data_IF_566282571758
#
_entry.id   IF_566282571758
#
_cell.length_a   1.000
_cell.length_b   1.000
_cell.length_c   1.000
_cell.angle_alpha   90.00
_cell.angle_beta   90.00
_cell.angle_gamma   90.00
#
_symmetry.space_group_name_H-M   'P 1'
#
loop_
_entity.id
_entity.type
_entity.pdbx_description
1 polymer ?
#
# COMPACT_ATOMS: atom_id res chain seq x y z
N UNK A 1 -27.13 -15.36 0.15
CA UNK A 1 -26.24 -14.31 0.87
C UNK A 1 -24.98 -14.60 0.28
N UNK A 2 -24.38 -14.12 -1.03
CA UNK A 2 -22.81 -14.49 -1.72
C UNK A 2 -22.16 -13.50 -0.78
N UNK A 3 -21.39 -14.79 -0.05
CA UNK A 3 -20.20 -14.04 0.77
C UNK A 3 -19.00 -13.81 -0.61
N UNK A 4 -19.12 -12.32 -0.76
CA UNK A 4 -17.72 -11.86 -1.61
C UNK A 4 -16.43 -11.84 -0.75
N UNK A 5 -15.73 -12.71 -1.38
CA UNK A 5 -14.26 -12.76 -0.93
C UNK A 5 -13.59 -11.48 -0.43
N UNK A 6 -12.88 -11.26 0.51
CA UNK A 6 -11.85 -10.26 0.50
C UNK A 6 -10.62 -10.31 0.06
N UNK A 7 -10.09 -8.96 -0.89
CA UNK A 7 -9.13 -8.63 -1.74
C UNK A 7 -8.28 -7.81 -1.05
N UNK A 8 -6.52 -8.60 -1.83
CA UNK A 8 -5.71 -7.73 -1.44
C UNK A 8 -5.05 -6.94 -2.59
N UNK A 9 -5.19 -5.75 -3.25
CA UNK A 9 -4.86 -5.03 -4.24
C UNK A 9 -3.17 -4.61 -4.02
N UNK A 10 -2.50 -4.63 -5.00
CA UNK A 10 -1.49 -4.17 -4.59
C UNK A 10 -1.36 -3.67 -6.39
N UNK A 11 -0.46 -2.64 -5.88
CA UNK A 11 -0.13 -1.15 -7.06
C UNK A 11 1.40 -1.08 -7.46
N UNK A 12 2.22 -1.00 -8.72
CA UNK A 12 3.31 -0.24 -9.21
C UNK A 12 3.68 -0.02 -10.24
N UNK A 13 4.46 0.92 -10.90
CA UNK A 13 4.95 0.68 -11.69
C UNK A 13 5.83 0.33 -12.01
N UNK A 14 6.23 -0.38 -13.24
CA UNK A 14 7.76 -1.07 -13.60
C UNK A 14 8.30 -0.14 -14.02
N UNK A 15 10.11 -0.44 -13.44
CA UNK A 15 11.01 0.69 -14.45
C UNK A 15 11.38 -0.31 -15.29
N UNK A 16 11.70 0.21 -16.55
CA UNK A 16 12.10 -0.41 -17.95
C UNK A 16 12.73 -1.53 -17.89
N UNK A 17 13.73 -1.84 -16.60
CA UNK A 17 14.51 -2.89 -16.84
C UNK A 17 13.76 -4.46 -16.10
N UNK A 18 12.70 -3.80 -15.48
CA UNK A 18 11.76 -5.07 -14.85
C UNK A 18 10.32 -5.32 -15.82
N UNK A 19 10.10 -4.69 -16.18
CA UNK A 19 9.34 -5.14 -17.30
C UNK A 19 9.33 -6.44 -18.65
N UNK A 20 10.58 -6.42 -18.57
CA UNK A 20 11.36 -8.05 -18.96
C UNK A 20 11.00 -9.16 -18.45
N UNK A 21 10.57 -8.77 -17.18
CA UNK A 21 10.55 -10.28 -16.46
C UNK A 21 9.46 -10.90 -16.24
N UNK A 22 8.22 -9.97 -16.72
CA UNK A 22 6.73 -10.44 -16.77
C UNK A 22 6.54 -11.57 -18.10
N UNK A 23 5.96 -12.37 -19.12
CA UNK A 23 5.51 -13.63 -19.93
C UNK A 23 4.79 -12.70 -20.22
N UNK A 24 4.73 -12.52 -21.70
CA UNK A 24 3.61 -12.34 -23.09
C UNK A 24 2.69 -12.94 -23.08
N UNK A 25 0.95 -13.03 -22.64
CA UNK A 25 0.94 -11.70 -23.55
C UNK A 25 0.17 -10.70 -22.38
N UNK A 26 1.43 -10.60 -21.32
CA UNK A 26 0.66 -9.70 -20.19
C UNK A 26 1.42 -8.21 -20.72
N UNK A 27 2.97 -7.63 -21.22
CA UNK A 27 3.05 -7.04 -21.47
C UNK A 27 2.48 -6.52 -22.95
N UNK A 28 2.16 -4.86 -22.76
CA UNK A 28 1.63 -4.31 -23.87
C UNK A 28 3.01 -4.07 -25.15
N UNK A 29 2.09 -3.49 -26.19
CA UNK A 29 3.45 -3.28 -27.22
C UNK A 29 3.62 -1.74 -26.95
N UNK A 30 4.77 -1.41 -26.09
CA UNK A 30 4.86 -0.31 -25.15
C UNK A 30 6.40 0.38 -24.94
N UNK A 31 6.56 1.49 -25.00
CA UNK A 31 8.44 2.20 -24.55
C UNK A 31 7.36 2.67 -23.22
N UNK A 32 7.07 2.47 -22.83
CA UNK A 32 6.41 3.32 -21.16
C UNK A 32 6.60 2.42 -20.26
N UNK A 33 6.38 3.48 -19.33
CA UNK A 33 6.45 2.95 -18.09
C UNK A 33 4.77 2.11 -17.45
N UNK A 34 5.21 0.59 -17.70
CA UNK A 34 3.97 -0.41 -17.18
C UNK A 34 3.39 0.11 -15.69
N UNK A 35 2.12 0.01 -16.04
CA UNK A 35 1.64 -0.66 -14.44
C UNK A 35 1.34 -2.07 -14.41
N UNK A 36 1.59 -2.23 -12.66
CA UNK A 36 1.02 -3.39 -12.63
C UNK A 36 -0.14 -3.31 -11.62
N UNK A 37 -0.81 -4.20 -11.43
CA UNK A 37 -2.37 -4.28 -10.68
C UNK A 37 -2.50 -5.96 -10.70
N UNK A 38 -2.19 -6.04 -9.07
CA UNK A 38 -2.11 -7.45 -8.41
C UNK A 38 -3.86 -7.43 -7.83
N UNK A 39 -4.77 -8.62 -8.07
CA UNK A 39 -5.40 -8.88 -7.25
C UNK A 39 -5.72 -9.86 -6.59
N UNK A 40 -5.67 -10.47 -5.23
CA UNK A 40 -5.55 -11.91 -4.29
C UNK A 40 -6.56 -12.00 -3.39
N UNK A 41 -7.37 -12.90 -3.99
CA UNK A 41 -8.33 -13.09 -3.05
C UNK A 41 -8.19 -13.53 -2.02
N UNK A 42 -8.34 -13.88 -0.85
CA UNK A 42 -7.95 -14.11 0.54
C UNK A 42 -8.86 -15.63 0.71
N UNK A 43 -9.73 -15.67 0.45
CA UNK A 43 -10.85 -16.94 0.42
C UNK A 43 -10.27 -18.38 0.35
N UNK A 44 -9.72 -17.99 -1.24
CA UNK A 44 -9.26 -19.34 -2.26
C UNK A 44 -7.68 -19.09 -2.71
N UNK A 45 -6.95 -18.04 -2.11
CA UNK A 45 -5.55 -18.11 -2.11
C UNK A 45 -5.13 -17.53 -4.00
N UNK A 46 -6.27 -17.29 -4.64
CA UNK A 46 -6.27 -17.16 -5.71
C UNK A 46 -5.86 -15.54 -6.30
N UNK A 47 -4.64 -15.33 -7.78
CA UNK A 47 -3.91 -14.38 -7.87
C UNK A 47 -4.51 -13.72 -9.23
N UNK A 48 -4.18 -12.49 -9.88
CA UNK A 48 -4.83 -12.20 -11.15
C UNK A 48 -4.29 -10.83 -10.73
N UNK A 49 -2.91 -11.06 -11.70
CA UNK A 49 -1.84 -10.35 -11.79
C UNK A 49 -2.04 -9.58 -13.26
N UNK A 50 -2.53 -8.42 -13.78
CA UNK A 50 -2.35 -7.41 -14.97
C UNK A 50 -0.99 -6.44 -14.64
N UNK A 51 -0.43 -6.86 -16.33
CA UNK A 51 0.40 -5.33 -16.75
C UNK A 51 -0.81 -4.36 -17.48
N UNK A 52 -0.22 -3.23 -17.17
CA UNK A 52 -1.53 -2.71 -18.52
C UNK A 52 -0.45 -1.44 -18.58
N UNK A 53 -0.48 -1.07 -19.59
CA UNK A 53 0.42 -0.12 -20.62
C UNK A 53 -0.41 1.46 -19.68
N UNK A 54 -0.03 2.53 -20.07
CA UNK A 54 -0.99 3.59 -19.96
C UNK A 54 -2.08 4.13 -20.46
N UNK A 55 -2.21 3.92 -21.66
CA UNK A 55 -3.70 3.82 -22.26
C UNK A 55 -4.56 2.84 -21.72
N UNK A 56 -4.03 1.68 -20.53
CA UNK A 56 -5.25 0.48 -20.79
C UNK A 56 -5.58 0.99 -19.05
N UNK A 57 -4.66 1.71 -18.44
CA UNK A 57 -4.55 1.65 -16.89
C UNK A 57 -5.41 2.70 -16.18
N UNK A 58 -6.30 3.13 -17.22
CA UNK A 58 -7.55 4.58 -16.56
C UNK A 58 -8.87 3.68 -16.65
N UNK A 59 -9.04 2.76 -17.82
CA UNK A 59 -10.06 1.83 -17.61
C UNK A 59 -9.74 0.66 -16.78
N UNK A 60 -8.92 -0.01 -16.44
CA UNK A 60 -8.41 -0.39 -15.47
C UNK A 60 -8.71 -0.24 -13.89
N UNK A 61 -8.59 1.02 -13.73
CA UNK A 61 -8.84 1.64 -12.56
C UNK A 61 -10.27 1.95 -12.07
N UNK A 62 -10.93 2.55 -13.41
CA UNK A 62 -12.81 2.21 -13.07
C UNK A 62 -12.85 0.69 -12.90
N UNK A 63 -12.64 -0.30 -13.10
CA UNK A 63 -13.20 -1.76 -13.45
C UNK A 63 -12.45 -1.83 -11.92
N UNK A 64 -11.07 -1.38 -11.08
CA UNK A 64 -11.05 -1.67 -9.47
C UNK A 64 -11.75 -1.31 -8.70
N UNK A 65 -12.87 0.25 -9.37
CA UNK A 65 -14.19 0.63 -8.35
C UNK A 65 -15.31 -0.06 -8.09
N UNK A 66 -15.50 -0.96 -8.79
CA UNK A 66 -16.74 -1.47 -8.81
C UNK A 66 -16.46 -3.52 -8.02
N UNK A 67 -14.85 -3.29 -7.31
CA UNK A 67 -14.61 -3.91 -6.59
C UNK A 67 -14.33 -3.09 -5.56
N UNK A 68 -13.90 -1.77 -5.19
CA UNK A 68 -13.75 -1.20 -4.37
C UNK A 68 -14.16 -1.64 -2.74
N UNK A 69 -15.58 -2.46 -2.66
CA UNK A 69 -16.28 -2.71 -1.34
C UNK A 69 -15.97 -4.12 -0.71
N UNK A 70 -14.86 -4.99 -1.51
CA UNK A 70 -14.32 -5.81 -1.04
C UNK A 70 -12.61 -5.68 -0.82
N UNK A 71 -12.42 -4.57 -1.10
CA UNK A 71 -10.76 -4.57 -0.99
C UNK A 71 -10.50 -4.43 0.54
N UNK A 72 -9.71 -5.19 1.36
CA UNK A 72 -9.21 -5.46 2.68
C UNK A 72 -7.94 -4.52 2.41
N UNK A 73 -6.91 -5.00 1.84
CA UNK A 73 -5.75 -4.72 2.44
C UNK A 73 -5.49 -4.09 0.74
N UNK A 74 -4.54 -2.82 0.66
CA UNK A 74 -3.52 -2.47 -0.63
C UNK A 74 -2.41 -1.82 -0.30
N UNK A 75 -1.54 -2.60 -1.08
CA UNK A 75 -0.16 -2.34 -1.16
C UNK A 75 0.02 -1.23 -2.30
N UNK A 76 1.02 -0.33 -2.01
CA UNK A 76 1.23 0.62 -3.29
C UNK A 76 2.84 1.51 -2.78
N UNK A 77 3.34 2.02 -4.19
CA UNK A 77 3.95 2.83 -3.85
C UNK A 77 3.78 4.45 -3.23
N UNK A 78 4.72 5.12 -2.99
CA UNK A 78 4.59 6.67 -2.74
C UNK A 78 4.65 7.24 -3.58
N UNK A 79 3.76 7.70 -4.05
CA UNK A 79 3.30 8.78 -5.10
C UNK A 79 2.60 8.73 -6.36
N UNK A 80 2.44 6.97 -6.32
CA UNK A 80 1.26 6.81 -6.92
C UNK A 80 -0.22 6.94 -7.24
N UNK A 81 -0.99 7.14 -7.72
CA UNK A 81 -2.38 8.07 -7.80
C UNK A 81 -3.71 6.58 -7.22
N UNK A 82 -2.82 5.46 -7.77
CA UNK A 82 -4.09 4.55 -6.85
C UNK A 82 -5.20 4.87 -5.88
N UNK A 83 -5.20 5.74 -5.36
CA UNK A 83 -5.74 6.39 -4.11
C UNK A 83 -6.77 7.37 -4.70
N UNK A 84 -6.93 7.84 -5.48
CA UNK A 84 -7.12 8.67 -6.53
C UNK A 84 -8.57 8.32 -6.84
N UNK A 85 -8.64 6.86 -7.15
CA UNK A 85 -10.17 6.65 -8.00
C UNK A 85 -11.16 6.06 -6.85
N UNK A 86 -10.53 6.21 -5.64
CA UNK A 86 -11.20 5.57 -4.78
C UNK A 86 -11.96 7.02 -4.43
N UNK A 87 -13.13 7.34 -3.91
CA UNK A 87 -14.05 8.02 -2.93
C UNK A 87 -14.05 7.47 -1.47
N UNK A 88 -14.48 6.50 -1.47
CA UNK A 88 -14.32 5.54 0.07
C UNK A 88 -13.49 4.11 -0.40
N UNK A 89 -13.38 3.62 0.69
CA UNK A 89 -13.20 1.91 0.68
C UNK A 89 -13.30 1.35 2.00
N UNK A 90 -14.54 1.32 1.75
CA UNK A 90 -15.48 0.56 3.39
C UNK A 90 -14.71 -0.22 4.39
N UNK A 91 -14.17 -1.10 3.42
CA UNK A 91 -13.89 -2.99 4.18
C UNK A 91 -12.20 -2.65 4.24
N UNK A 92 -11.46 -1.49 3.88
CA UNK A 92 -9.90 -1.28 3.94
C UNK A 92 -9.36 -1.24 5.27
N UNK A 93 -8.85 -2.65 6.13
CA UNK A 93 -8.06 -2.76 7.38
C UNK A 93 -6.68 -2.31 7.41
N UNK A 94 -5.88 -2.36 6.37
CA UNK A 94 -4.61 -2.85 6.08
C UNK A 94 -4.19 -1.32 4.92
N UNK A 95 -3.47 -0.68 5.05
CA UNK A 95 -2.51 0.38 3.86
C UNK A 95 -0.62 0.02 4.16
N UNK A 96 -0.63 -0.54 2.74
CA UNK A 96 0.82 -0.68 2.94
C UNK A 96 1.27 0.25 1.57
N UNK A 97 2.43 1.46 1.82
CA UNK A 97 3.16 2.23 1.54
C UNK A 97 4.57 1.82 1.11
N UNK A 98 4.95 2.16 0.02
CA UNK A 98 6.63 1.65 -0.23
C UNK A 98 7.27 3.01 -1.24
N UNK A 99 8.23 3.41 0.17
CA UNK A 99 8.73 4.51 -0.07
C UNK A 99 10.17 4.08 -0.95
N UNK A 100 10.35 5.34 -1.98
CA UNK A 100 11.12 4.66 -2.99
C UNK A 100 13.10 4.99 -2.37
N UNK A 101 13.67 4.42 -3.00
CA UNK A 101 15.15 4.79 -2.07
C UNK A 101 15.86 6.25 -1.76
N UNK A 102 15.61 6.91 -2.70
CA UNK A 102 15.61 8.08 -2.49
C UNK A 102 14.74 9.38 -2.02
N UNK A 103 14.73 10.12 -1.17
CA UNK A 103 13.50 11.32 -0.69
C UNK A 103 12.89 11.75 -1.87
N UNK A 104 11.86 11.56 -1.83
CA UNK A 104 11.48 12.58 -3.28
C UNK A 104 10.41 13.66 -2.85
N UNK A 105 11.93 14.75 -3.15
CA UNK A 105 11.56 15.92 -2.96
C UNK A 105 10.18 16.58 -3.83
N UNK A 106 10.16 16.24 -4.85
CA UNK A 106 9.40 16.56 -5.97
C UNK A 106 7.76 16.58 -5.26
N UNK A 107 7.17 15.35 -4.65
CA UNK A 107 5.93 14.91 -3.92
C UNK A 107 5.45 15.82 -2.91
N UNK A 108 6.43 16.37 -2.09
CA UNK A 108 6.64 17.90 -1.41
C UNK A 108 5.43 18.78 -1.66
N UNK A 109 4.56 18.55 -2.56
CA UNK A 109 3.61 20.00 -3.04
C UNK A 109 2.23 19.06 -3.23
N UNK A 110 1.95 18.36 -2.48
CA UNK A 110 0.33 17.34 -2.58
C UNK A 110 -0.41 17.47 -1.41
N UNK A 111 0.69 18.00 -0.38
CA UNK A 111 0.04 18.41 1.01
C UNK A 111 -0.81 19.11 1.37
N UNK A 112 -1.50 19.82 0.44
CA UNK A 112 -2.91 21.09 0.67
C UNK A 112 -3.80 20.47 0.49
N UNK A 113 -4.38 19.67 -0.04
CA UNK A 113 -6.13 18.66 -0.23
C UNK A 113 -6.06 17.51 1.39
N UNK A 114 -7.65 17.62 0.95
CA UNK A 114 -8.52 17.04 1.79
C UNK A 114 -8.18 15.87 1.94
N UNK A 115 -8.06 15.01 3.38
CA UNK A 115 -8.05 13.31 2.51
C UNK A 115 -8.75 12.81 1.70
N UNK A 116 -8.05 12.21 0.54
CA UNK A 116 -8.62 11.48 -0.13
C UNK A 116 -9.60 10.47 -0.39
N UNK A 117 -9.37 9.69 0.55
CA UNK A 117 -10.26 8.29 0.45
C UNK A 117 -10.73 8.12 1.78
N UNK A 118 -12.12 7.92 2.23
CA UNK A 118 -12.75 7.69 3.27
C UNK A 118 -12.40 6.45 3.84
N UNK A 119 -12.15 6.07 5.12
CA UNK A 119 -11.72 4.27 5.11
C UNK A 119 -12.04 4.17 6.57
N UNK A 120 -13.49 4.02 6.67
CA UNK A 120 -13.76 3.88 8.08
C UNK A 120 -13.51 2.54 9.15
N UNK A 121 -12.88 1.65 8.55
CA UNK A 121 -12.31 0.06 9.18
C UNK A 121 -10.65 0.41 8.91
N UNK A 122 -9.75 1.39 8.48
CA UNK A 122 -8.62 1.74 8.73
C UNK A 122 -8.04 1.28 9.78
N UNK A 123 -7.06 0.53 9.75
CA UNK A 123 -6.20 -0.03 11.38
C UNK A 123 -5.09 -0.02 11.52
N UNK A 124 -4.73 -0.27 10.53
CA UNK A 124 -3.13 -0.37 10.30
C UNK A 124 -2.75 0.17 9.21
N UNK A 125 -1.57 0.98 9.42
CA UNK A 125 -0.56 1.56 8.10
C UNK A 125 0.74 0.99 8.16
N UNK A 126 1.18 0.45 7.52
CA UNK A 126 2.54 0.32 6.92
C UNK A 126 3.25 0.53 6.21
N UNK A 127 4.29 1.54 6.68
CA UNK A 127 5.24 2.15 5.69
C UNK A 127 6.55 1.41 5.60
N UNK A 128 7.13 1.45 4.67
CA UNK A 128 8.49 0.72 4.16
C UNK A 128 9.06 2.02 3.67
N UNK A 129 10.32 1.74 4.09
CA UNK A 129 11.07 2.35 2.76
C UNK A 129 12.85 1.53 3.22
N UNK A 130 13.39 1.26 2.18
CA UNK A 130 14.67 0.75 2.03
C UNK A 130 15.99 1.52 2.65
N UNK A 131 16.95 0.62 2.90
CA UNK A 131 18.09 1.53 3.80
C UNK A 131 17.23 1.84 4.92
N UNK A 132 18.48 2.49 5.85
CA UNK A 132 18.19 3.03 7.05
C UNK A 132 17.28 4.41 6.95
N UNK A 133 16.55 5.25 7.76
CA UNK A 133 15.59 6.07 7.63
C UNK A 133 15.30 6.43 8.87
N UNK A 134 15.24 8.06 8.48
CA UNK A 134 14.56 9.02 9.62
C UNK A 134 13.81 9.93 9.59
N UNK A 135 13.84 11.36 10.52
CA UNK A 135 13.24 12.51 10.34
C UNK A 135 13.64 12.76 8.82
N UNK A 136 13.86 12.67 7.95
CA UNK A 136 14.16 13.08 6.88
C UNK A 136 12.91 12.52 6.06
N UNK A 137 12.75 11.61 5.79
CA UNK A 137 11.15 10.47 5.47
C UNK A 137 10.19 11.45 6.34
N UNK A 138 9.90 12.33 7.14
CA UNK A 138 9.18 12.20 7.98
C UNK A 138 7.49 12.64 7.03
N UNK A 139 8.01 13.69 6.46
CA UNK A 139 6.65 14.57 5.77
C UNK A 139 5.92 13.29 4.13
N UNK A 140 6.60 12.38 3.41
CA UNK A 140 6.70 11.18 2.98
C UNK A 140 5.50 10.24 4.01
N UNK A 141 6.06 9.90 5.08
CA UNK A 141 4.89 8.92 6.19
C UNK A 141 3.96 10.01 6.33
N UNK A 142 4.28 11.31 6.82
CA UNK A 142 2.69 11.75 7.10
C UNK A 142 1.80 12.07 5.98
N UNK A 143 2.41 11.72 5.05
CA UNK A 143 0.94 12.08 3.32
C UNK A 143 0.92 10.27 3.54
N UNK A 144 1.25 9.23 3.61
CA UNK A 144 0.96 8.34 3.49
C UNK A 144 -0.48 8.17 4.40
N UNK A 145 -0.32 8.91 5.75
CA UNK A 145 -1.22 8.53 6.44
C UNK A 145 -2.12 9.89 6.20
N UNK A 146 -2.28 10.56 5.41
CA UNK A 146 -2.53 11.84 4.74
C UNK A 146 -4.10 11.74 4.30
N UNK A 147 -3.49 10.64 3.27
CA UNK A 147 -4.02 10.17 1.81
C UNK A 147 -5.55 9.27 2.37
N UNK A 148 -5.46 8.88 3.46
CA UNK A 148 -6.78 7.99 4.03
C UNK A 148 -7.30 8.73 5.14
N UNK A 149 -8.77 8.97 5.03
CA UNK A 149 -9.10 9.54 6.25
C UNK A 149 -9.99 8.44 6.99
N UNK A 150 -8.73 8.11 8.15
CA UNK A 150 -10.26 6.88 9.25
C UNK A 150 -11.24 8.15 9.77
N UNK A 151 -11.79 7.71 10.11
CA UNK A 151 -13.30 8.70 10.82
C UNK A 151 -13.17 9.45 11.98
N UNK A 152 -11.86 9.50 12.01
CA UNK A 152 -11.43 9.19 13.96
C UNK A 152 -11.11 10.98 14.09
N UNK A 153 -11.05 10.95 15.17
CA UNK A 153 -10.95 12.31 15.89
C UNK A 153 -9.57 12.61 16.73
N UNK A 154 -8.86 13.81 16.72
CA UNK A 154 -8.15 14.06 18.41
C UNK A 154 -7.92 12.87 19.55
N UNK A 155 -7.20 11.96 19.60
CA UNK A 155 -7.07 11.06 20.92
C UNK A 155 -8.55 10.10 20.33
N UNK A 156 -8.91 9.58 19.61
CA UNK A 156 -9.95 8.93 18.86
C UNK A 156 -9.13 6.99 19.49
N UNK A 157 -9.87 6.16 20.42
CA UNK A 157 -8.75 4.59 20.51
C UNK A 157 -8.97 4.17 18.63
N UNK A 158 -9.83 4.51 17.67
CA UNK A 158 -9.93 3.61 17.05
C UNK A 158 -9.01 4.28 15.89
N UNK A 159 -8.26 5.15 15.94
CA UNK A 159 -7.22 5.59 15.22
C UNK A 159 -6.11 4.50 14.35
N UNK A 160 -5.58 4.26 13.10
CA UNK A 160 -4.73 3.75 12.70
C UNK A 160 -3.21 3.20 13.56
N UNK A 161 -2.80 2.31 13.79
CA UNK A 161 -1.26 1.97 13.86
C UNK A 161 -0.74 2.09 12.76
N UNK A 162 0.55 3.11 13.18
CA UNK A 162 1.50 3.28 12.17
C UNK A 162 2.61 2.20 12.05
N UNK A 163 2.67 1.07 11.64
CA UNK A 163 3.94 0.48 11.81
C UNK A 163 5.53 0.99 10.21
N UNK A 164 5.76 1.18 10.86
CA UNK A 164 7.44 1.51 10.30
C UNK A 164 8.28 0.08 10.36
N UNK A 165 8.54 -0.43 9.01
CA UNK A 165 9.47 -1.57 8.56
C UNK A 165 10.44 -1.00 8.34
N UNK A 166 11.74 -1.83 8.23
CA UNK A 166 13.08 -1.88 7.74
C UNK A 166 13.63 -1.48 9.19
N UNK A 167 14.54 -0.66 8.46
CA UNK A 167 16.00 -0.24 9.32
C UNK A 167 15.39 1.33 10.09
N UNK A 168 13.87 1.29 10.17
CA UNK A 168 13.55 2.87 10.75
C UNK A 168 14.25 3.40 12.00
N UNK A 169 14.76 4.26 12.00
CA UNK A 169 15.52 5.07 13.23
C UNK A 169 14.65 5.15 14.50
N UNK A 170 14.63 5.29 16.27
CA UNK A 170 14.07 5.39 16.86
C UNK A 170 13.17 6.63 17.22
N UNK A 171 13.66 7.81 16.48
CA UNK A 171 13.59 8.69 16.45
C UNK A 171 12.25 9.11 15.72
N UNK A 172 12.09 8.29 14.81
CA UNK A 172 10.55 8.29 13.81
C UNK A 172 9.20 8.29 15.06
N UNK A 173 9.68 7.22 15.82
CA UNK A 173 8.39 6.35 17.01
C UNK A 173 8.45 7.59 18.25
N UNK A 174 9.01 8.21 17.91
CA UNK A 174 8.71 9.34 19.47
C UNK A 174 8.52 10.63 18.95
N UNK A 175 7.95 10.72 17.03
CA UNK A 175 7.80 12.20 16.66
C UNK A 175 6.65 12.85 16.77
N UNK A 176 6.50 13.98 17.65
CA UNK A 176 5.48 14.39 18.09
C UNK A 176 4.12 14.54 16.99
N UNK A 177 4.76 14.79 15.13
CA UNK A 177 4.17 14.84 14.26
C UNK A 177 3.31 13.47 13.72
N UNK A 178 3.56 11.95 14.21
CA UNK A 178 3.32 10.93 13.87
C UNK A 178 2.49 10.91 14.61
N UNK A 179 2.62 10.85 16.15
CA UNK A 179 1.81 10.28 17.24
C UNK A 179 0.42 11.23 17.44
N UNK A 180 0.45 12.90 16.65
CA UNK A 180 -0.70 13.41 16.77
C UNK A 180 -2.00 12.69 15.35
N UNK A 181 -1.21 11.69 14.87
CA UNK A 181 -2.55 11.48 14.08
C UNK A 181 -2.81 9.63 13.91
N UNK A 182 -1.50 9.02 14.54
CA UNK A 182 -2.09 7.54 14.72
C UNK A 182 -2.36 7.12 16.26
N UNK A 183 -2.56 6.03 16.67
CA UNK A 183 -2.84 5.56 18.12
C UNK A 183 -1.28 4.63 18.66
N UNK A 184 -0.27 4.83 17.78
CA UNK A 184 0.34 4.21 18.10
C UNK A 184 1.72 3.90 16.91
N UNK A 185 3.08 4.13 17.21
CA UNK A 185 3.98 3.92 16.23
C UNK A 185 4.97 2.58 16.75
N UNK A 186 5.09 1.66 16.23
CA UNK A 186 5.88 1.03 16.41
C UNK A 186 6.77 0.36 14.85
N UNK A 187 7.98 0.08 15.14
CA UNK A 187 9.46 -0.14 14.47
C UNK A 187 9.45 -1.75 14.82
N UNK A 188 9.64 -2.31 13.71
CA UNK A 188 9.18 -3.51 13.09
C UNK A 188 10.43 -3.95 11.91
N UNK A 189 10.92 -4.85 11.83
CA UNK A 189 11.96 -5.66 11.11
C UNK A 189 11.14 -5.65 9.53
N UNK A 190 11.89 -5.51 8.49
CA UNK A 190 11.53 -6.01 7.37
C UNK A 190 11.02 -7.31 7.56
N UNK A 191 9.48 -7.52 6.68
CA UNK A 191 8.82 -8.91 6.43
C UNK A 191 9.15 -8.64 4.92
N UNK A 192 8.80 -10.25 4.62
CA UNK A 192 8.89 -9.82 3.16
C UNK A 192 7.35 -9.58 2.24
N UNK A 193 7.89 -7.87 1.93
CA UNK A 193 6.98 -7.14 1.44
C UNK A 193 7.41 -7.48 0.06
N UNK A 194 6.45 -7.99 -0.52
CA UNK A 194 6.59 -8.34 -2.16
C UNK A 194 5.39 -7.35 -2.46
N UNK A 195 5.55 -6.88 -3.17
CA UNK A 195 4.41 -5.44 -4.25
C UNK A 195 3.51 -6.81 -4.89
N UNK A 196 4.80 -7.84 -5.79
CA UNK A 196 3.64 -8.88 -6.74
C UNK A 196 3.78 -10.37 -5.61
N UNK A 197 4.25 -10.52 -4.32
CA UNK A 197 4.27 -11.97 -4.17
C UNK A 197 4.94 -12.13 -2.41
N UNK A 198 3.51 -11.90 -1.64
CA UNK A 198 3.79 -11.93 0.24
C UNK A 198 2.74 -11.58 0.99
N UNK A 199 1.85 -11.28 0.56
CA UNK A 199 0.73 -10.89 1.92
C UNK A 199 0.09 -11.99 2.10
N UNK A 200 0.80 -13.34 2.42
CA UNK A 200 0.84 -14.37 3.06
C UNK A 200 2.39 -15.08 3.70
N UNK A 201 2.05 -15.22 4.72
CA UNK A 201 3.37 -15.60 5.44
C UNK A 201 2.97 -17.54 5.25
N UNK A 202 4.11 -17.55 4.77
CA UNK A 202 3.88 -19.72 4.93
C UNK A 202 4.05 -19.55 6.20
N UNK A 203 3.23 -20.48 6.83
CA UNK A 203 3.44 -20.82 8.00
C UNK A 203 4.38 -21.84 8.03
N UNK A 204 5.27 -21.33 9.08
CA UNK A 204 6.64 -22.37 8.97
C UNK A 204 5.95 -24.11 9.39
N UNK A 205 5.64 -24.39 8.65
CA UNK A 205 5.33 -26.57 8.66
C UNK A 205 6.49 -26.92 9.65
N UNK A 206 6.10 -27.04 10.61
CA UNK A 206 6.93 -27.51 11.33
C UNK A 206 7.11 -28.97 10.77
N UNK A 207 8.02 -29.66 10.37
CA UNK A 207 8.34 -31.19 10.02
C UNK A 207 8.62 -32.16 11.66
N UNK A 208 7.86 -32.91 12.14
CA UNK A 208 7.99 -33.77 13.33
C UNK A 208 9.36 -34.59 12.53
N UNK A 209 10.47 -34.28 13.78
CA UNK A 209 11.52 -35.38 13.53
C UNK A 209 10.83 -36.73 13.96
N UNK A 210 11.42 -37.62 13.05
CA UNK A 210 11.01 -39.08 13.35
C UNK A 210 11.67 -39.45 14.54
#
# INVERSE_FOLDING_TARGET
>A
MHLSAPIHLSFCYLDYDESHIYPEPIRGEGDTDDAVIELHSAADNSRVTVVLDHYQLSHALEQLYEVSERITQITMEFGQSLLEVFDALPQLTTLRVLLSDTPDTVSRHTFNKKPIVECPLLDIVVVYAPGQYGLDRLDEIRAAIHFVAPKTKRGDPNRPRLILQGDALPKLASAPTLRSRVREVTLEPTHSISIMAGCCRTTPISVPSA
#
